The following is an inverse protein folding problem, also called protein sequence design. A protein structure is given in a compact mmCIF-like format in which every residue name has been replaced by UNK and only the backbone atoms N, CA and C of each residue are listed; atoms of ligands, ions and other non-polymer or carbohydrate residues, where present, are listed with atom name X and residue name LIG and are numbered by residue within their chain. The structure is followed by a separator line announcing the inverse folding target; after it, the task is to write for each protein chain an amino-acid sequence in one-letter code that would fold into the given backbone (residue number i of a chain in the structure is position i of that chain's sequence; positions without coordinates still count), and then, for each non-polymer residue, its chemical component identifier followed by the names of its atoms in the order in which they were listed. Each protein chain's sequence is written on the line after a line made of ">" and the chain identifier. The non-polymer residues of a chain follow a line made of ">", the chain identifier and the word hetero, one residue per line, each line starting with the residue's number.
data_IF_972172539308
#
_entry.id   IF_972172539308
#
_cell.length_a   1.000
_cell.length_b   1.000
_cell.length_c   1.000
_cell.angle_alpha   90.00
_cell.angle_beta   90.00
_cell.angle_gamma   90.00
#
_symmetry.space_group_name_H-M   'P 1'
#
loop_
_entity.id
_entity.type
_entity.pdbx_description
1 polymer ?
#
# COMPACT_ATOMS: atom_id res chain seq x y z
N UNK A 1 -50.72 -24.31 16.37
CA UNK A 1 -49.42 -24.26 15.50
C UNK A 1 -48.72 -23.68 15.73
N UNK A 2 -47.55 -24.00 15.58
CA UNK A 2 -46.45 -24.21 16.14
C UNK A 2 -45.52 -23.56 15.15
N UNK A 3 -44.98 -21.91 15.78
CA UNK A 3 -44.31 -21.18 14.81
C UNK A 3 -42.61 -21.68 14.98
N UNK A 4 -41.56 -21.89 13.77
CA UNK A 4 -40.33 -22.12 13.83
C UNK A 4 -39.52 -20.98 14.11
N UNK A 5 -39.25 -20.50 14.65
CA UNK A 5 -38.08 -19.62 14.59
C UNK A 5 -36.89 -19.41 14.06
N UNK A 6 -36.60 -18.56 12.75
CA UNK A 6 -35.77 -19.00 12.00
C UNK A 6 -34.22 -18.58 12.50
N UNK A 7 -33.22 -19.03 12.26
CA UNK A 7 -31.64 -18.91 13.03
C UNK A 7 -31.42 -17.59 11.97
N UNK A 8 -31.15 -16.25 12.82
CA UNK A 8 -30.23 -15.62 11.86
C UNK A 8 -29.34 -16.16 11.45
N UNK A 9 -28.59 -16.18 10.07
CA UNK A 9 -27.80 -16.24 9.45
C UNK A 9 -26.74 -15.43 9.94
N UNK A 10 -25.55 -14.91 10.90
CA UNK A 10 -24.93 -14.02 11.17
C UNK A 10 -23.59 -14.35 9.90
N UNK A 11 -24.13 -13.70 8.98
CA UNK A 11 -22.91 -13.95 7.52
C UNK A 11 -21.35 -12.83 8.03
N UNK A 12 -20.38 -13.87 7.94
CA UNK A 12 -19.28 -12.87 8.01
C UNK A 12 -19.08 -11.59 7.23
N UNK A 13 -18.86 -10.42 8.24
CA UNK A 13 -18.44 -9.06 7.62
C UNK A 13 -17.79 -9.47 6.20
N UNK A 14 -18.27 -8.93 5.09
CA UNK A 14 -18.10 -9.33 3.72
C UNK A 14 -17.14 -7.51 3.99
N UNK A 15 -15.85 -7.85 4.43
CA UNK A 15 -14.45 -6.90 4.21
C UNK A 15 -14.57 -5.75 3.05
N UNK A 16 -15.10 -4.55 3.16
CA UNK A 16 -15.42 -3.77 2.27
C UNK A 16 -14.43 -3.40 0.84
N UNK A 17 -13.98 -3.82 -0.02
CA UNK A 17 -13.34 -4.20 -0.83
C UNK A 17 -12.85 -2.30 -0.93
N UNK A 18 -11.80 -2.13 -0.77
CA UNK A 18 -11.36 -0.43 -1.13
C UNK A 18 -11.93 -0.34 -1.93
N UNK A 19 -12.60 0.91 -2.24
CA UNK A 19 -12.77 1.41 -3.38
C UNK A 19 -12.15 2.58 -4.03
N UNK A 20 -11.89 2.35 -5.37
CA UNK A 20 -10.32 3.43 -5.67
C UNK A 20 -9.81 2.79 -6.97
N UNK A 21 -8.75 3.83 -7.15
CA UNK A 21 -7.64 2.91 -8.38
C UNK A 21 -7.17 2.17 -8.20
N UNK A 22 -6.59 1.23 -8.94
CA UNK A 22 -6.01 0.18 -9.02
C UNK A 22 -4.26 0.31 -9.37
N UNK A 23 -3.69 -0.05 -8.46
CA UNK A 23 -2.36 0.16 -8.34
C UNK A 23 -1.29 -1.14 -8.36
N UNK A 24 -0.62 -1.40 -9.45
CA UNK A 24 0.06 -2.51 -10.72
C UNK A 24 1.86 -2.44 -10.36
N UNK A 25 2.15 -3.60 -9.75
CA UNK A 25 3.22 -3.57 -9.89
C UNK A 25 3.61 -5.13 -10.82
N UNK A 26 4.34 -5.07 -12.18
CA UNK A 26 4.46 -5.75 -13.10
C UNK A 26 5.79 -7.40 -12.06
N UNK A 27 5.64 -8.21 -12.68
CA UNK A 27 6.39 -9.60 -12.42
C UNK A 27 8.08 -8.44 -13.13
N UNK A 28 9.15 -8.90 -12.96
CA UNK A 28 10.52 -8.36 -13.19
C UNK A 28 11.13 -7.03 -13.13
N UNK A 29 10.20 -6.18 -12.50
CA UNK A 29 10.21 -4.71 -12.08
C UNK A 29 10.53 -4.86 -10.44
N UNK A 30 11.18 -3.29 -9.89
CA UNK A 30 11.52 -3.65 -8.66
C UNK A 30 10.23 -2.71 -7.57
N UNK A 31 10.59 -3.36 -6.62
CA UNK A 31 9.39 -1.93 -5.56
C UNK A 31 9.52 -0.71 -5.74
N UNK A 32 10.94 -0.08 -5.62
CA UNK A 32 11.07 1.64 -6.21
C UNK A 32 10.39 2.05 -7.84
N UNK A 33 10.99 1.50 -8.64
CA UNK A 33 10.19 1.44 -9.53
C UNK A 33 8.82 1.49 -10.07
N UNK A 34 7.92 0.62 -8.95
CA UNK A 34 6.73 0.18 -9.05
C UNK A 34 5.90 1.54 -8.41
N UNK A 35 7.17 1.78 -7.08
CA UNK A 35 6.35 3.17 -6.30
C UNK A 35 6.39 4.52 -6.69
N UNK A 36 7.45 4.06 -7.43
CA UNK A 36 8.67 5.72 -8.24
C UNK A 36 6.49 6.13 -9.03
N UNK A 37 6.03 5.09 -10.15
CA UNK A 37 5.40 4.88 -11.53
C UNK A 37 3.94 5.51 -10.87
N UNK A 38 3.37 4.92 -9.51
CA UNK A 38 2.49 4.95 -8.90
C UNK A 38 2.45 6.59 -7.85
N UNK A 39 3.51 7.11 -7.53
CA UNK A 39 3.32 8.34 -6.71
C UNK A 39 3.31 9.42 -8.11
N UNK A 40 4.40 8.99 -9.25
CA UNK A 40 3.73 10.19 -10.56
C UNK A 40 2.15 10.21 -10.59
N UNK A 41 1.26 9.04 -10.78
CA UNK A 41 -0.11 9.15 -11.20
C UNK A 41 -0.57 9.43 -9.93
N UNK A 42 -0.60 9.35 -8.87
CA UNK A 42 -1.43 9.95 -7.54
C UNK A 42 -1.38 11.32 -7.22
N UNK A 43 -2.43 12.16 -7.20
CA UNK A 43 -2.71 13.29 -6.86
C UNK A 43 -2.42 13.63 -5.64
N UNK A 44 -2.09 14.63 -5.06
CA UNK A 44 -1.62 15.25 -3.82
C UNK A 44 -2.68 16.26 -3.38
N UNK A 45 -2.88 16.40 -2.00
CA UNK A 45 -3.60 17.49 -1.72
C UNK A 45 -3.27 18.85 -1.06
N UNK A 46 -2.15 19.18 -1.33
CA UNK A 46 -1.10 20.02 -1.65
C UNK A 46 -0.85 20.56 -2.93
N UNK A 47 -1.34 19.82 -3.82
CA UNK A 47 -1.28 20.18 -5.33
C UNK A 47 0.07 19.32 -5.88
N UNK A 48 0.16 19.01 -7.12
CA UNK A 48 0.84 18.45 -7.97
C UNK A 48 0.67 16.63 -7.86
N UNK A 49 1.60 16.31 -8.01
CA UNK A 49 1.91 14.72 -7.99
C UNK A 49 2.90 14.24 -6.76
N UNK A 50 2.49 12.84 -6.15
CA UNK A 50 3.39 12.37 -4.96
C UNK A 50 5.01 11.78 -5.88
N UNK A 51 6.24 12.17 -4.70
CA UNK A 51 7.26 12.10 -4.83
C UNK A 51 7.34 10.55 -3.89
N UNK A 52 8.95 9.74 -4.75
CA UNK A 52 8.67 8.76 -3.87
C UNK A 52 10.83 8.86 -3.72
N UNK A 53 10.90 9.32 -2.17
CA UNK A 53 12.45 9.24 -2.00
C UNK A 53 12.92 7.52 -1.07
N UNK A 54 14.12 7.38 -2.27
CA UNK A 54 14.41 5.83 -1.53
C UNK A 54 15.45 6.04 -0.89
N UNK A 55 15.46 5.93 0.39
CA UNK A 55 16.90 6.57 1.05
C UNK A 55 17.88 5.17 1.45
N UNK A 56 17.61 4.10 0.68
CA UNK A 56 17.72 2.63 1.15
C UNK A 56 18.23 2.08 -0.06
N UNK A 57 20.05 1.10 -0.15
CA UNK A 57 20.20 0.22 -1.31
C UNK A 57 18.97 -0.81 -1.69
N UNK A 58 18.28 -1.44 -0.43
CA UNK A 58 17.39 -2.19 -0.36
C UNK A 58 16.18 -2.15 -1.84
N UNK A 59 16.74 -2.81 -2.76
CA UNK A 59 15.40 -2.81 -3.58
C UNK A 59 15.11 -4.50 -3.95
N UNK A 60 13.60 -4.35 -3.92
CA UNK A 60 12.84 -5.62 -3.76
C UNK A 60 12.85 -6.04 -5.63
N UNK A 61 12.72 -7.04 -6.00
CA UNK A 61 11.92 -7.36 -7.09
C UNK A 61 10.71 -7.55 -7.02
N UNK A 62 9.94 -7.48 -7.65
CA UNK A 62 8.65 -8.16 -7.79
C UNK A 62 8.35 -9.43 -8.50
N UNK A 63 8.62 -10.23 -8.09
CA UNK A 63 8.65 -12.02 -8.59
C UNK A 63 7.13 -12.22 -8.95
N UNK A 64 6.24 -11.38 -8.71
CA UNK A 64 4.82 -11.90 -8.81
C UNK A 64 3.85 -10.70 -9.11
N UNK A 65 3.00 -10.55 -10.12
CA UNK A 65 2.61 -9.57 -10.11
C UNK A 65 0.82 -8.86 -8.95
N UNK A 66 1.54 -7.62 -8.18
CA UNK A 66 1.07 -7.41 -7.35
C UNK A 66 -0.58 -6.17 -7.62
N UNK A 67 -1.45 -6.15 -7.32
CA UNK A 67 -2.31 -5.76 -7.23
C UNK A 67 -3.03 -5.02 -6.11
N UNK A 68 -3.18 -3.54 -5.60
CA UNK A 68 -3.65 -2.82 -4.64
C UNK A 68 -5.02 -2.15 -5.23
N UNK A 69 -5.97 -1.63 -4.26
CA UNK A 69 -6.81 -1.02 -4.62
C UNK A 69 -6.78 0.25 -3.37
N UNK A 70 -7.72 1.41 -3.88
CA UNK A 70 -8.02 2.30 -3.22
C UNK A 70 -7.10 3.27 -3.56
N UNK A 71 -6.88 4.48 -2.57
CA UNK A 71 -6.09 5.64 -2.77
C UNK A 71 -4.52 5.24 -2.78
N UNK A 72 -3.78 6.35 -2.94
CA UNK A 72 -2.40 6.00 -2.98
C UNK A 72 -1.63 5.62 -1.98
N UNK A 73 -1.95 6.62 -0.78
CA UNK A 73 -1.65 5.98 0.68
C UNK A 73 -2.31 4.78 0.74
N UNK A 74 -3.31 4.09 1.01
CA UNK A 74 -3.74 3.03 1.37
C UNK A 74 -2.76 1.65 0.30
N UNK A 75 -2.81 2.06 -0.98
CA UNK A 75 -1.87 1.23 -1.52
C UNK A 75 -0.22 1.18 -0.93
N UNK A 76 -0.11 2.06 -0.43
CA UNK A 76 1.61 1.97 0.49
C UNK A 76 1.05 1.37 1.33
N UNK A 77 -0.18 1.43 2.33
CA UNK A 77 0.15 0.53 3.78
C UNK A 77 0.02 -0.69 3.31
N UNK A 78 -1.13 -0.98 2.45
CA UNK A 78 -0.74 -2.61 1.55
C UNK A 78 0.46 -3.19 1.24
N UNK A 79 0.93 -2.40 0.60
CA UNK A 79 2.47 -3.06 0.00
C UNK A 79 3.54 -3.29 1.14
N UNK A 80 3.63 -2.11 1.86
CA UNK A 80 4.44 -2.32 2.76
C UNK A 80 4.21 -3.13 3.97
N UNK A 81 3.12 -3.93 4.69
CA UNK A 81 2.38 -4.87 5.02
C UNK A 81 2.78 -5.67 4.35
N UNK A 82 3.36 -6.09 3.28
CA UNK A 82 3.61 -7.41 2.33
C UNK A 82 4.65 -7.75 2.45
N UNK A 83 5.81 -6.37 2.57
CA UNK A 83 6.95 -6.64 3.06
C UNK A 83 7.62 -6.29 4.00
N UNK A 84 6.80 -6.37 5.20
CA UNK A 84 7.16 -6.27 6.48
C UNK A 84 8.12 -7.56 6.76
N UNK A 85 7.81 -8.62 6.47
CA UNK A 85 8.48 -10.10 6.80
C UNK A 85 9.56 -10.66 5.49
N UNK A 86 9.85 -9.14 4.56
CA UNK A 86 10.80 -9.89 3.93
C UNK A 86 11.72 -9.57 5.00
N UNK A 87 13.53 -10.19 4.14
CA UNK A 87 14.36 -10.34 5.19
C UNK A 87 14.87 -9.11 5.52
N UNK A 88 15.06 -8.22 4.68
CA UNK A 88 14.86 -6.37 5.35
C UNK A 88 13.96 -5.87 5.23
N UNK A 89 13.33 -5.46 6.20
CA UNK A 89 11.65 -4.75 6.22
C UNK A 89 11.98 -3.70 6.12
N UNK A 90 11.37 -2.72 4.91
CA UNK A 90 11.29 -1.43 4.64
C UNK A 90 10.44 -1.08 5.31
N UNK A 91 10.26 0.43 5.73
CA UNK A 91 9.62 1.08 6.00
C UNK A 91 9.34 2.67 5.24
N UNK A 92 8.31 3.16 5.05
CA UNK A 92 7.86 4.30 4.19
C UNK A 92 6.92 5.07 5.59
N UNK A 93 7.30 6.70 5.07
CA UNK A 93 6.73 7.55 5.73
C UNK A 93 6.14 8.47 4.95
N UNK A 94 4.79 8.83 4.74
CA UNK A 94 4.52 9.73 3.74
C UNK A 94 4.13 10.79 4.55
N UNK A 95 4.49 12.12 4.07
CA UNK A 95 4.29 13.72 4.32
C UNK A 95 3.47 14.03 3.44
N UNK A 96 2.35 13.83 3.43
CA UNK A 96 1.22 15.03 3.04
C UNK A 96 1.51 16.50 2.92
N UNK A 97 2.11 17.09 3.99
CA UNK A 97 2.75 18.55 3.35
C UNK A 97 3.40 18.65 2.54
N UNK A 98 4.34 17.82 1.96
CA UNK A 98 5.45 17.49 0.83
C UNK A 98 4.88 16.63 -0.19
N UNK A 99 3.87 16.33 -0.23
CA UNK A 99 3.86 15.12 -1.91
C UNK A 99 4.52 14.29 -1.29
N UNK A 100 5.59 13.57 -0.42
CA UNK A 100 6.44 12.89 -0.31
C UNK A 100 6.30 11.69 0.17
N UNK A 101 7.61 10.37 0.13
CA UNK A 101 7.35 9.28 0.65
C UNK A 101 8.85 9.19 0.79
N UNK A 102 8.52 8.77 1.72
CA UNK A 102 10.58 8.63 2.09
C UNK A 102 10.65 6.89 2.63
N UNK A 103 11.29 6.15 1.93
CA UNK A 103 11.44 4.95 2.21
C UNK A 103 12.85 4.37 2.72
N UNK A 104 12.81 3.23 3.61
CA UNK A 104 14.08 3.36 4.46
C UNK A 104 14.08 1.94 5.02
N UNK A 105 15.59 1.33 5.25
CA UNK A 105 15.48 0.01 5.93
C UNK A 105 15.66 0.35 7.70
N UNK A 106 15.21 1.63 8.00
CA UNK A 106 15.45 1.80 9.53
C UNK A 106 14.19 2.17 10.24
N UNK A 107 13.97 1.54 11.02
CA UNK A 107 12.49 2.57 11.74
C UNK A 107 12.44 3.29 11.60
N UNK A 108 11.66 4.57 11.54
CA UNK A 108 11.38 5.99 12.30
C UNK A 108 11.69 5.74 13.56
N UNK A 109 12.80 6.62 14.02
CA UNK A 109 13.05 6.54 15.17
C UNK A 109 12.41 8.04 15.72
N UNK A 110 11.10 7.85 16.28
CA UNK A 110 10.42 8.86 17.36
C UNK A 110 10.64 8.47 18.67
N UNK A 111 12.09 9.10 18.68
CA UNK A 111 12.47 9.38 20.23
C UNK A 111 11.63 10.76 20.93
#
# INVERSE_FOLDING_TARGET
>A
ATAAVAKPLTGTPVAVVASGPEWKAVAGSTLKESLTDWAGKADCASGGHWVVIWQTSTDYRIDAPLVFKGNFESALVQVFDLYKKADKPLFAEASRLQCLVSVTDKPADRS
#
